data_IF_234264932936
#
_entry.id   IF_234264932936
#
_cell.length_a   1.000
_cell.length_b   1.000
_cell.length_c   1.000
_cell.angle_alpha   90.00
_cell.angle_beta   90.00
_cell.angle_gamma   90.00
#
_symmetry.space_group_name_H-M   'P 1'
#
loop_
_entity.id
_entity.type
_entity.pdbx_description
1 polymer ?
#
# COMPACT_ATOMS: atom_id res chain seq x y z
N UNK A 1 10.84 26.66 -3.52
CA UNK A 1 9.18 26.34 -3.96
C UNK A 1 9.16 25.03 -2.81
N UNK A 2 8.69 25.50 -1.78
CA UNK A 2 8.48 24.03 -0.95
C UNK A 2 6.91 23.06 -1.56
N UNK A 3 7.80 22.09 -1.47
CA UNK A 3 7.12 20.95 -2.12
C UNK A 3 6.05 20.45 -0.83
N UNK A 4 4.56 20.69 -0.50
CA UNK A 4 4.18 20.15 0.23
C UNK A 4 4.25 18.90 0.22
N UNK A 5 4.93 18.01 1.02
CA UNK A 5 4.82 16.45 0.63
C UNK A 5 3.66 15.43 1.57
N UNK A 6 3.01 16.69 2.53
CA UNK A 6 2.05 16.00 2.98
C UNK A 6 0.72 15.40 2.59
N UNK A 7 0.36 15.47 1.29
CA UNK A 7 -0.87 15.32 0.82
C UNK A 7 0.15 13.87 -0.32
N UNK A 8 1.02 13.40 -0.04
CA UNK A 8 1.72 12.76 -0.98
C UNK A 8 0.94 11.36 -0.67
N UNK A 9 0.60 10.37 -2.12
CA UNK A 9 -0.19 9.24 -2.04
C UNK A 9 0.27 8.37 -1.36
N UNK A 10 1.90 8.43 -0.93
CA UNK A 10 2.69 7.31 -0.20
C UNK A 10 2.31 7.41 0.92
N UNK A 11 1.85 8.30 1.50
CA UNK A 11 1.61 8.40 2.96
C UNK A 11 0.16 7.59 3.94
N UNK A 12 -0.69 7.86 2.70
CA UNK A 12 -2.05 7.54 3.29
C UNK A 12 -2.26 6.08 3.46
N UNK A 13 -2.83 5.31 4.83
CA UNK A 13 -3.35 4.47 4.53
C UNK A 13 -4.69 3.99 3.46
N UNK A 14 -4.74 3.00 2.84
CA UNK A 14 -5.61 2.45 1.82
C UNK A 14 -6.65 1.94 2.65
N UNK A 15 -7.08 2.08 3.60
CA UNK A 15 -7.74 1.29 4.82
C UNK A 15 -9.41 1.55 3.78
N UNK A 16 -9.81 2.36 3.16
CA UNK A 16 -10.80 2.65 2.61
C UNK A 16 -11.64 1.85 1.34
N UNK A 17 -10.80 1.17 0.61
CA UNK A 17 -11.85 0.38 -0.51
C UNK A 17 -10.72 -0.49 -1.37
N UNK A 18 -10.96 -1.73 -1.48
CA UNK A 18 -10.47 -2.47 -1.68
C UNK A 18 -11.37 -3.21 -2.90
N UNK A 19 -11.20 -3.22 -4.01
CA UNK A 19 -11.90 -4.52 -5.35
C UNK A 19 -10.84 -5.30 -5.38
N UNK A 20 -10.86 -6.31 -5.55
CA UNK A 20 -9.97 -7.66 -6.21
C UNK A 20 -11.04 -8.39 -7.11
N UNK A 21 -10.16 -9.05 -7.94
CA UNK A 21 -10.72 -9.92 -9.06
C UNK A 21 -11.27 -11.16 -8.08
N UNK A 22 -12.61 -11.66 -8.67
CA UNK A 22 -13.27 -12.58 -8.33
C UNK A 22 -12.24 -13.79 -8.68
N UNK A 23 -11.96 -14.03 -9.79
CA UNK A 23 -10.75 -15.08 -10.19
C UNK A 23 -9.88 -15.27 -9.32
N UNK A 24 -8.81 -14.45 -8.97
CA UNK A 24 -7.98 -13.99 -8.18
C UNK A 24 -7.97 -14.58 -6.89
N UNK A 25 -9.02 -13.67 -6.66
CA UNK A 25 -9.26 -14.41 -5.13
C UNK A 25 -9.42 -16.00 -4.93
N UNK A 26 -10.49 -16.50 -5.74
CA UNK A 26 -10.60 -17.80 -5.60
C UNK A 26 -9.54 -19.06 -5.92
N UNK A 27 -7.95 -17.85 -7.07
CA UNK A 27 -7.07 -18.45 -6.91
C UNK A 27 -6.29 -19.21 -5.89
N UNK A 28 -6.01 -17.73 -5.15
CA UNK A 28 -5.60 -17.92 -3.81
C UNK A 28 -5.90 -18.39 -2.65
N UNK A 29 -6.81 -18.35 -2.70
CA UNK A 29 -7.87 -19.11 -1.37
C UNK A 29 -9.40 -19.64 -1.96
N UNK A 30 -8.88 -21.05 -2.51
CA UNK A 30 -9.91 -21.84 -2.99
C UNK A 30 -11.29 -22.50 -1.99
N UNK A 31 -10.45 -21.89 -1.06
CA UNK A 31 -11.72 -22.79 0.27
C UNK A 31 -12.71 -21.62 0.84
N UNK A 32 -12.15 -20.08 0.93
CA UNK A 32 -12.41 -19.12 1.98
C UNK A 32 -12.70 -17.81 1.21
N UNK A 33 -12.40 -17.53 -0.16
CA UNK A 33 -12.37 -16.67 -1.74
C UNK A 33 -12.26 -15.13 -0.59
N UNK A 34 -13.41 -14.70 -0.63
CA UNK A 34 -13.17 -13.34 -0.13
C UNK A 34 -13.20 -13.05 1.63
N UNK A 35 -13.60 -14.77 2.07
CA UNK A 35 -13.70 -14.57 3.64
C UNK A 35 -12.50 -14.65 3.89
N UNK A 36 -11.36 -15.41 3.68
CA UNK A 36 -10.34 -15.49 3.93
C UNK A 36 -9.33 -14.61 4.33
N UNK A 37 -9.03 -15.04 5.36
CA UNK A 37 -7.87 -13.58 6.28
C UNK A 37 -6.92 -13.20 5.97
N UNK A 38 -6.08 -14.52 5.35
CA UNK A 38 -4.98 -14.17 4.02
C UNK A 38 -5.58 -13.06 3.07
N UNK A 39 -6.44 -13.18 2.17
CA UNK A 39 -6.94 -12.26 1.17
C UNK A 39 -7.11 -10.74 1.99
N UNK A 40 -7.89 -10.63 2.84
CA UNK A 40 -8.20 -9.75 3.42
C UNK A 40 -7.25 -8.91 4.32
N UNK A 41 -6.15 -9.24 4.80
CA UNK A 41 -4.51 -8.93 4.91
C UNK A 41 -3.82 -8.59 3.25
N UNK A 42 -3.77 -8.99 2.29
CA UNK A 42 -3.61 -8.59 1.03
C UNK A 42 -3.83 -7.25 0.54
N UNK A 43 -4.69 -7.74 0.44
CA UNK A 43 -5.95 -6.28 -0.31
C UNK A 43 -5.60 -5.58 1.05
N UNK A 44 -6.08 -5.32 1.83
CA UNK A 44 -6.12 -4.52 2.99
C UNK A 44 -4.67 -3.06 3.06
N UNK A 45 -3.54 -4.21 3.19
CA UNK A 45 -2.48 -3.44 3.12
C UNK A 45 -1.58 -3.58 2.27
N UNK A 46 -1.94 -3.82 1.26
CA UNK A 46 -1.29 -3.40 -0.45
C UNK A 46 -0.63 -2.33 -0.59
N UNK A 47 1.18 -1.99 -0.88
CA UNK A 47 1.07 -0.82 -1.26
C UNK A 47 0.71 -0.55 -2.01
N UNK A 48 0.91 1.15 -2.45
CA UNK A 48 0.08 1.76 -4.04
C UNK A 48 -0.85 3.31 -3.48
N UNK A 49 -1.11 3.90 -4.49
CA UNK A 49 -1.43 5.21 -5.14
C UNK A 49 -2.81 5.11 -4.00
N UNK A 50 -3.65 6.24 -2.98
CA UNK A 50 -4.22 6.74 -2.99
C UNK A 50 -4.44 8.29 -3.19
N UNK A 51 -5.81 8.49 -4.28
CA UNK A 51 -6.15 9.88 -4.87
C UNK A 51 -6.63 10.41 -3.41
N UNK A 52 -6.19 11.64 -3.04
CA UNK A 52 -6.86 12.88 -2.49
C UNK A 52 -6.98 14.06 -3.30
N UNK A 53 -8.89 13.90 -3.84
CA UNK A 53 -9.17 14.81 -4.33
C UNK A 53 -8.41 16.36 -4.04
N UNK A 54 -7.83 17.00 -4.74
CA UNK A 54 -7.52 18.41 -4.09
C UNK A 54 -8.86 19.34 -4.17
N UNK A 55 -8.79 20.59 -3.66
CA UNK A 55 -10.47 21.36 -3.67
C UNK A 55 -9.50 22.02 -4.73
N UNK A 56 -10.90 22.34 -5.93
CA UNK A 56 -10.81 23.31 -6.93
C UNK A 56 -10.84 24.34 -6.56
N UNK A 57 -9.98 25.54 -7.20
CA UNK A 57 -10.52 26.95 -6.69
C UNK A 57 -11.26 27.69 -7.57
N UNK A 58 -12.27 26.95 -7.89
CA UNK A 58 -13.95 27.12 -9.01
C UNK A 58 -14.63 27.16 -8.62
N UNK A 59 -15.76 28.74 -8.68
CA UNK A 59 -16.67 28.36 -8.27
C UNK A 59 -18.06 28.06 -8.83
N UNK A 60 -18.38 26.71 -8.73
CA UNK A 60 -19.06 26.16 -9.00
C UNK A 60 -20.47 25.86 -8.30
N UNK A 61 -21.81 26.34 -9.74
CA UNK A 61 -22.82 26.02 -9.07
C UNK A 61 -23.36 25.07 -8.32
N UNK A 62 -24.14 25.45 -6.78
CA UNK A 62 -24.47 24.31 -6.20
C UNK A 62 -25.81 23.50 -6.73
N UNK A 63 -25.77 22.14 -6.05
CA UNK A 63 -26.39 21.33 -5.98
C UNK A 63 -27.86 21.87 -5.02
N UNK A 64 -28.92 20.92 -5.21
CA UNK A 64 -29.95 20.62 -4.23
C UNK A 64 -28.99 19.82 -3.54
N UNK A 65 -28.48 20.16 -2.03
CA UNK A 65 -27.24 19.55 -1.45
C UNK A 65 -28.25 18.00 -1.20
N UNK A 66 -28.84 17.93 -0.87
CA UNK A 66 -30.11 16.10 -0.65
C UNK A 66 -29.60 15.42 -1.27
N UNK A 67 -29.31 15.68 -2.86
CA UNK A 67 -29.08 14.54 -4.11
C UNK A 67 -28.02 14.43 -3.87
N UNK A 68 -27.21 15.38 -3.86
CA UNK A 68 -25.40 15.02 -3.47
C UNK A 68 -24.68 14.02 -2.71
N UNK A 69 -25.72 14.60 -1.21
CA UNK A 69 -25.82 13.76 -0.46
C UNK A 69 -25.55 12.51 -0.10
N UNK A 70 -26.93 12.12 -0.87
CA UNK A 70 -27.66 10.53 -1.08
C UNK A 70 -26.71 9.93 -2.11
N UNK A 71 -26.38 10.44 -3.39
CA UNK A 71 -25.62 9.74 -4.71
C UNK A 71 -24.00 9.33 -3.98
N UNK A 72 -23.19 10.47 -3.68
CA UNK A 72 -22.54 10.10 -2.71
C UNK A 72 -22.24 9.12 -1.73
N UNK A 73 -23.23 9.28 -0.83
CA UNK A 73 -23.04 8.28 -0.09
C UNK A 73 -23.42 6.82 -0.31
N UNK A 74 -24.15 6.70 -1.29
CA UNK A 74 -24.36 5.51 -2.08
C UNK A 74 -23.30 4.52 -2.72
N UNK A 75 -22.41 5.50 -3.27
CA UNK A 75 -21.37 5.32 -4.33
C UNK A 75 -20.06 4.94 -3.09
N UNK A 76 -20.02 5.61 -2.20
CA UNK A 76 -19.33 6.09 -1.16
C UNK A 76 -19.33 3.64 -0.76
N UNK A 77 -20.30 3.64 0.15
CA UNK A 77 -20.90 2.41 0.37
C UNK A 77 -21.02 1.47 -0.79
N UNK A 78 -20.84 1.56 -1.94
CA UNK A 78 -20.63 0.64 -2.95
C UNK A 78 -19.01 0.23 -2.93
N UNK A 79 -18.11 1.25 -3.23
CA UNK A 79 -16.53 1.50 -2.73
C UNK A 79 -15.93 0.59 -1.74
N UNK A 80 -16.84 1.07 -0.36
CA UNK A 80 -16.48 0.67 0.87
C UNK A 80 -17.04 -1.13 1.54
N UNK A 81 -17.64 -1.10 0.44
CA UNK A 81 -18.52 -2.64 0.67
C UNK A 81 -17.73 -3.81 0.44
N UNK A 82 -16.83 -4.11 1.85
CA UNK A 82 -16.11 -5.56 1.69
C UNK A 82 -14.93 -4.87 1.79
N UNK A 83 -14.13 -5.77 2.75
CA UNK A 83 -12.64 -5.55 2.09
C UNK A 83 -11.47 -6.69 1.94
N UNK A 84 -11.48 -7.34 1.14
CA UNK A 84 -11.48 -6.75 -0.53
C UNK A 84 -13.47 -6.96 -0.99
N UNK A 85 -13.74 -6.34 -1.85
CA UNK A 85 -15.03 -6.74 -2.66
C UNK A 85 -14.46 -7.15 -3.82
N UNK A 86 -15.39 -7.90 -4.96
CA UNK A 86 -15.44 -8.35 -6.25
C UNK A 86 -15.35 -6.74 -6.90
N UNK A 87 -14.65 -6.61 -7.94
CA UNK A 87 -14.83 -5.68 -8.73
C UNK A 87 -15.54 -5.96 -9.41
N UNK A 88 -15.71 -4.58 -10.66
CA UNK A 88 -16.75 -4.94 -11.64
C UNK A 88 -16.64 -6.37 -12.96
N UNK A 89 -17.64 -6.88 -13.07
CA UNK A 89 -17.54 -8.12 -14.48
C UNK A 89 -17.09 -7.17 -15.70
N UNK A 90 -16.99 -5.77 -15.90
CA UNK A 90 -16.13 -5.53 -17.23
C UNK A 90 -14.47 -5.24 -16.91
N UNK A 91 -14.32 -4.64 -15.92
CA UNK A 91 -13.01 -5.27 -15.34
C UNK A 91 -12.32 -6.40 -15.14
N UNK A 92 -13.60 -7.42 -14.66
CA UNK A 92 -12.94 -8.48 -14.28
C UNK A 92 -12.50 -9.39 -16.02
N UNK A 93 -13.20 -9.27 -16.50
CA UNK A 93 -13.28 -9.75 -18.02
C UNK A 93 -11.65 -9.11 -18.61
N UNK A 94 -11.71 -8.00 -18.61
CA UNK A 94 -10.89 -6.76 -19.21
C UNK A 94 -9.65 -7.57 -19.27
N UNK A 95 -9.36 -7.39 -17.61
CA UNK A 95 -8.09 -7.92 -16.98
C UNK A 95 -7.48 -9.28 -17.36
N UNK A 96 -8.45 -10.64 -17.49
CA UNK A 96 -8.47 -11.89 -17.99
C UNK A 96 -8.21 -11.96 -19.04
N UNK A 97 -9.06 -11.26 -19.99
CA UNK A 97 -8.71 -11.52 -21.42
C UNK A 97 -7.33 -10.82 -21.99
N UNK A 98 -7.18 -9.74 -21.64
CA UNK A 98 -5.67 -9.26 -21.49
C UNK A 98 -4.77 -10.12 -21.24
N UNK A 99 -4.98 -10.66 -19.93
CA UNK A 99 -3.56 -11.78 -19.81
C UNK A 99 -3.97 -13.16 -19.97
N UNK A 100 -5.03 -13.65 -20.84
CA UNK A 100 -4.90 -14.24 -21.66
C UNK A 100 -4.53 -14.29 -22.96
N UNK A 101 -4.29 -13.31 -23.42
CA UNK A 101 -3.75 -12.47 -24.82
C UNK A 101 -1.98 -12.77 -24.96
N UNK A 102 -1.79 -12.04 -23.92
CA UNK A 102 -0.21 -11.99 -23.86
C UNK A 102 0.46 -13.38 -23.06
N UNK A 103 -0.39 -14.26 -22.98
CA UNK A 103 -0.15 -15.78 -22.81
C UNK A 103 0.06 -15.87 -21.82
N UNK A 104 -0.05 -15.48 -20.31
CA UNK A 104 -0.08 -15.60 -19.09
C UNK A 104 -0.47 -16.45 -18.14
N UNK A 105 -2.09 -16.72 -18.87
CA UNK A 105 -3.00 -17.54 -18.19
C UNK A 105 -4.36 -18.01 -19.13
N UNK A 106 -4.73 -19.12 -18.79
CA UNK A 106 -5.89 -19.08 -19.79
C UNK A 106 -7.35 -19.24 -18.31
N UNK A 107 -7.99 -18.82 -18.42
CA UNK A 107 -9.89 -18.79 -17.93
C UNK A 107 -10.83 -19.54 -18.56
N UNK A 108 -11.35 -19.90 -17.61
CA UNK A 108 -13.25 -20.61 -17.65
C UNK A 108 -14.11 -19.36 -16.96
N UNK A 109 -14.83 -18.84 -17.87
CA UNK A 109 -16.06 -18.39 -17.19
C UNK A 109 -16.84 -19.02 -17.06
N UNK A 110 -18.10 -19.24 -15.89
CA UNK A 110 -19.08 -20.11 -15.97
C UNK A 110 -19.79 -19.67 -15.12
N UNK A 111 -21.45 -19.34 -15.26
CA UNK A 111 -22.60 -19.29 -14.57
C UNK A 111 -22.81 -20.05 -13.74
N UNK A 112 -23.40 -19.33 -12.07
CA UNK A 112 -23.53 -20.81 -11.70
C UNK A 112 -24.74 -20.26 -10.76
N UNK A 113 -26.09 -20.60 -10.40
CA UNK A 113 -27.02 -19.92 -9.78
C UNK A 113 -27.08 -18.62 -9.89
N UNK A 114 -27.17 -18.02 -11.01
CA UNK A 114 -27.26 -16.37 -11.88
C UNK A 114 -25.86 -16.03 -11.01
N UNK A 115 -24.62 -16.28 -10.64
CA UNK A 115 -23.25 -15.82 -10.38
C UNK A 115 -22.45 -15.94 -11.06
N UNK A 116 -21.73 -14.64 -11.78
CA UNK A 116 -20.43 -15.56 -12.51
C UNK A 116 -19.32 -15.92 -11.53
N UNK A 117 -18.36 -17.12 -11.93
CA UNK A 117 -17.51 -17.55 -11.55
C UNK A 117 -16.52 -17.97 -12.68
N UNK A 118 -15.21 -17.47 -12.24
CA UNK A 118 -14.08 -17.86 -13.05
C UNK A 118 -13.03 -18.62 -12.24
N UNK A 119 -12.36 -19.43 -13.39
CA UNK A 119 -11.18 -20.44 -12.60
C UNK A 119 -9.77 -20.04 -13.76
N UNK A 120 -8.76 -19.66 -12.87
CA UNK A 120 -7.49 -19.32 -13.64
C UNK A 120 -6.79 -20.90 -14.45
N UNK A 121 -6.38 -20.72 -14.78
CA UNK A 121 -4.99 -21.80 -15.42
C UNK A 121 -3.95 -21.22 -15.98
N UNK A 122 -3.03 -21.09 -15.01
CA UNK A 122 -1.45 -20.32 -15.30
C UNK A 122 -0.90 -20.66 -16.26
N UNK A 123 -0.25 -20.53 -17.50
CA UNK A 123 0.49 -20.86 -18.71
C UNK A 123 1.93 -21.75 -17.97
N UNK A 124 1.91 -22.51 -19.13
CA UNK A 124 3.51 -23.47 -18.60
C UNK A 124 4.51 -22.95 -17.44
N UNK A 125 4.94 -21.88 -18.55
CA UNK A 125 5.37 -21.00 -17.90
C UNK A 125 5.71 -20.29 -16.67
N UNK A 126 4.56 -20.40 -16.12
CA UNK A 126 3.83 -19.30 -14.80
C UNK A 126 3.50 -20.60 -13.97
N UNK A 127 2.78 -21.64 -14.66
CA UNK A 127 2.54 -22.82 -13.65
C UNK A 127 2.52 -22.79 -11.67
N UNK A 128 4.23 -22.96 -11.91
CA UNK A 128 4.91 -23.33 -10.70
C UNK A 128 5.01 -21.77 -9.53
N UNK A 129 4.92 -20.80 -10.29
CA UNK A 129 5.01 -19.71 -9.61
C UNK A 129 4.51 -18.55 -9.16
N UNK A 130 3.34 -18.80 -9.94
CA UNK A 130 1.91 -17.65 -10.94
C UNK A 130 1.43 -16.95 -9.31
N UNK A 131 1.24 -17.57 -8.24
CA UNK A 131 1.05 -17.44 -7.02
C UNK A 131 1.93 -16.16 -6.17
N UNK A 132 3.25 -16.28 -6.83
CA UNK A 132 4.42 -15.70 -6.25
C UNK A 132 4.34 -14.65 -7.00
N UNK A 133 4.05 -14.59 -7.99
CA UNK A 133 4.39 -13.15 -9.36
C UNK A 133 3.16 -12.57 -9.00
N UNK A 134 1.84 -12.83 -8.35
CA UNK A 134 1.05 -12.37 -7.71
C UNK A 134 1.31 -11.08 -6.82
N UNK A 135 2.20 -12.29 -6.52
CA UNK A 135 2.37 -11.16 -4.87
C UNK A 135 3.32 -10.65 -4.74
N UNK A 136 4.05 -10.70 -5.78
CA UNK A 136 4.94 -9.94 -5.98
C UNK A 136 4.87 -8.15 -6.94
N UNK A 137 3.52 -8.55 -7.45
CA UNK A 137 2.73 -7.80 -7.87
C UNK A 137 1.65 -6.64 -6.98
N UNK A 138 1.59 -7.38 -6.01
CA UNK A 138 1.18 -6.53 -4.44
C UNK A 138 2.38 -5.63 -4.16
N UNK A 139 3.47 -5.43 -4.44
CA UNK A 139 4.41 -4.84 -3.88
C UNK A 139 4.52 -4.05 -5.31
N UNK A 140 4.43 -2.81 -5.36
CA UNK A 140 4.68 -1.57 -6.57
C UNK A 140 6.39 -1.44 -6.24
N UNK A 141 6.60 -0.64 -5.12
CA UNK A 141 7.77 -0.19 -4.58
C UNK A 141 8.88 -1.54 -5.52
N UNK A 142 8.60 -2.65 -5.03
CA UNK A 142 9.60 -3.88 -5.74
C UNK A 142 10.24 -3.75 -7.58
N UNK A 143 8.79 -3.10 -7.80
CA UNK A 143 9.15 -3.18 -9.47
C UNK A 143 9.06 -2.01 -10.08
N UNK A 144 9.41 -1.03 -9.82
CA UNK A 144 10.19 0.16 -10.24
C UNK A 144 11.77 0.51 -10.42
N UNK A 145 11.45 0.86 -11.74
CA UNK A 145 12.86 1.05 -12.73
C UNK A 145 14.19 1.62 -11.67
N UNK A 146 15.28 1.33 -11.80
CA UNK A 146 16.09 1.79 -10.97
C UNK A 146 16.65 3.28 -11.30
N UNK A 147 16.12 4.05 -12.31
CA UNK A 147 16.01 5.16 -12.43
C UNK A 147 14.94 5.77 -11.38
N UNK A 148 13.78 5.37 -11.53
CA UNK A 148 12.61 5.61 -10.90
C UNK A 148 13.12 5.77 -8.84
N UNK A 149 13.91 4.43 -9.21
CA UNK A 149 14.32 4.33 -7.54
C UNK A 149 15.36 5.04 -6.69
N UNK A 150 16.00 5.40 -7.81
CA UNK A 150 17.56 6.83 -7.42
C UNK A 150 16.27 7.88 -6.88
N UNK A 151 15.18 8.06 -7.97
CA UNK A 151 14.95 9.25 -7.87
C UNK A 151 13.68 9.43 -6.82
N UNK A 152 12.80 8.40 -6.01
CA UNK A 152 12.34 8.11 -5.11
C UNK A 152 13.60 8.17 -3.65
N UNK A 153 14.76 7.77 -3.55
CA UNK A 153 15.35 7.49 -2.28
C UNK A 153 15.80 8.71 -2.50
N UNK A 154 15.89 9.68 -3.39
CA UNK A 154 16.32 11.07 -3.27
C UNK A 154 15.40 12.27 -2.88
N UNK A 155 14.13 11.76 -2.78
CA UNK A 155 12.84 12.48 -2.34
C UNK A 155 12.63 11.74 -0.93
N UNK A 156 13.01 11.01 -0.40
CA UNK A 156 12.67 10.72 0.82
C UNK A 156 13.91 11.29 1.33
N UNK A 157 15.18 11.00 1.11
CA UNK A 157 16.47 11.87 1.84
C UNK A 157 16.39 13.48 1.93
N UNK A 158 15.37 13.95 1.07
CA UNK A 158 15.20 15.42 1.13
C UNK A 158 14.48 16.10 2.26
N UNK A 159 13.24 15.06 2.69
CA UNK A 159 12.73 15.54 3.99
C UNK A 159 13.17 15.22 5.01
N UNK A 160 14.65 14.30 5.09
CA UNK A 160 15.21 13.99 6.42
C UNK A 160 16.28 15.05 7.16
N UNK A 161 16.67 14.45 8.01
CA UNK A 161 17.75 15.80 8.57
C UNK A 161 18.62 14.78 8.46
N UNK A 162 19.77 15.09 8.81
CA UNK A 162 21.18 14.41 8.85
C UNK A 162 21.31 13.22 9.38
N UNK A 163 20.77 13.76 10.43
CA UNK A 163 20.87 12.24 11.31
C UNK A 163 19.93 11.09 10.79
N UNK A 164 18.94 11.59 10.41
CA UNK A 164 17.51 10.89 10.17
C UNK A 164 18.55 9.56 8.38
N UNK A 165 19.12 10.91 7.72
CA UNK A 165 19.38 10.31 6.26
C UNK A 165 20.56 9.55 6.65
N UNK A 166 21.77 9.55 7.46
CA UNK A 166 22.66 8.68 7.92
C UNK A 166 22.07 7.43 8.66
N UNK A 167 20.63 7.02 9.09
CA UNK A 167 20.07 6.15 9.66
C UNK A 167 19.64 5.75 8.54
N UNK A 168 18.71 6.23 7.61
CA UNK A 168 18.47 5.63 6.36
C UNK A 168 19.44 4.99 5.57
N UNK A 169 20.80 5.40 5.27
CA UNK A 169 21.46 4.60 4.86
C UNK A 169 22.39 3.84 5.18
N UNK A 170 22.33 3.98 6.74
CA UNK A 170 22.92 2.54 6.90
C UNK A 170 21.64 1.22 7.18
N UNK A 171 20.47 1.35 7.31
CA UNK A 171 19.48 0.61 6.93
C UNK A 171 19.49 -0.20 5.49
N UNK A 172 19.89 0.84 4.11
CA UNK A 172 19.82 0.56 3.28
C UNK A 172 20.95 -0.35 2.45
N UNK A 173 21.93 0.12 3.40
CA UNK A 173 22.99 -1.11 3.06
C UNK A 173 22.92 -2.39 3.51
N UNK A 174 21.74 -2.62 4.64
CA UNK A 174 21.83 -3.76 5.05
C UNK A 174 20.40 -4.96 4.07
N UNK A 175 19.63 -3.78 3.35
CA UNK A 175 19.11 -4.62 2.45
C UNK A 175 19.39 -5.49 1.34
N UNK A 176 19.09 -6.37 0.94
CA UNK A 176 19.80 -7.54 -0.02
C UNK A 176 18.95 -6.52 -1.67
N UNK A 177 17.99 -6.24 -1.92
CA UNK A 177 17.58 -5.05 -2.82
C UNK A 177 17.29 -3.90 -2.15
N UNK A 178 17.55 -2.84 -2.94
CA UNK A 178 17.81 -1.02 -2.27
C UNK A 178 15.97 -0.48 -2.47
N UNK A 179 15.62 -1.41 -3.33
CA UNK A 179 13.92 -1.33 -3.40
C UNK A 179 13.04 -1.55 -2.02
N UNK A 180 13.81 -2.82 -1.32
CA UNK A 180 13.33 -2.74 0.35
C UNK A 180 13.38 -1.31 0.78
N UNK A 181 14.35 -0.39 0.54
CA UNK A 181 13.87 1.02 1.59
C UNK A 181 12.98 1.97 1.06
N UNK A 182 12.30 1.29 0.04
CA UNK A 182 10.72 2.26 -0.16
C UNK A 182 10.17 2.18 0.23
N UNK A 183 9.79 0.93 1.65
CA UNK A 183 8.88 0.59 2.81
C UNK A 183 9.78 1.45 3.94
N UNK A 184 10.50 2.33 3.75
CA UNK A 184 11.17 3.10 4.99
C UNK A 184 10.35 4.21 4.66
N UNK A 185 9.25 4.77 5.18
CA UNK A 185 8.57 6.12 4.26
C UNK A 185 9.03 7.55 5.64
N UNK A 186 9.77 8.27 5.25
CA UNK A 186 9.90 9.28 5.92
C UNK A 186 8.82 9.90 6.42
N UNK A 187 8.58 10.39 7.92
CA UNK A 187 7.86 11.49 8.17
C UNK A 187 6.46 11.50 8.01
N UNK A 188 6.39 10.15 8.09
CA UNK A 188 4.60 10.12 7.39
C UNK A 188 3.58 10.82 8.65
N UNK A 189 2.42 10.89 8.19
CA UNK A 189 1.54 12.04 9.44
C UNK A 189 0.59 11.03 10.46
N UNK A 190 1.11 10.99 11.56
CA UNK A 190 0.09 10.38 12.65
C UNK A 190 -1.15 9.92 12.26
N UNK A 191 -1.94 10.84 11.39
CA UNK A 191 -3.09 10.07 10.87
C UNK A 191 -3.50 9.05 9.89
N UNK A 192 -1.85 8.58 9.50
CA UNK A 192 -2.11 7.54 8.52
C UNK A 192 -2.16 5.92 9.35
N UNK A 193 -1.17 6.23 10.79
CA UNK A 193 -0.71 5.56 11.33
C UNK A 193 -1.66 5.21 12.54
N UNK A 194 -2.23 5.86 13.62
CA UNK A 194 -3.33 6.22 14.12
C UNK A 194 -5.08 6.20 13.60
N UNK A 195 -6.03 5.73 13.73
CA UNK A 195 -7.30 6.06 13.71
C UNK A 195 -7.68 7.05 14.73
N UNK A 196 -7.22 7.38 15.48
CA UNK A 196 -7.63 8.59 16.73
C UNK A 196 -6.74 10.02 16.03
N UNK A 197 -5.75 10.14 15.67
CA UNK A 197 -4.94 10.81 15.69
C UNK A 197 -5.18 11.57 14.58
N UNK A 198 -6.22 12.15 14.01
CA UNK A 198 -6.94 13.34 13.05
C UNK A 198 -6.47 14.70 13.75
N UNK A 199 -6.01 15.41 12.71
CA UNK A 199 -5.25 16.65 13.03
C UNK A 199 -3.46 16.44 14.39
N UNK A 200 -3.54 15.33 14.42
CA UNK A 200 -1.50 15.44 14.83
C UNK A 200 -0.95 15.71 14.18
N UNK A 201 -0.33 17.30 14.48
CA UNK A 201 1.00 17.70 13.50
C UNK A 201 2.00 16.96 13.72
N UNK A 202 2.12 15.86 14.65
CA UNK A 202 3.39 14.87 14.68
C UNK A 202 3.99 14.15 13.77
N UNK A 203 4.76 13.21 13.40
CA UNK A 203 5.25 12.59 12.59
C UNK A 203 6.50 12.03 13.62
N UNK A 204 6.47 10.11 13.16
CA UNK A 204 7.57 9.67 12.78
C UNK A 204 8.80 10.12 12.19
N UNK A 205 10.25 9.76 12.58
CA UNK A 205 10.89 9.96 11.56
C UNK A 205 10.96 8.93 10.24
N UNK A 206 10.97 8.01 10.55
CA UNK A 206 10.83 6.72 9.69
C UNK A 206 9.08 5.91 10.17
N UNK A 207 8.60 5.33 9.30
CA UNK A 207 7.53 4.08 9.70
C UNK A 207 8.02 3.16 8.28
N UNK A 208 7.51 1.55 8.78
CA UNK A 208 7.34 0.85 7.79
C UNK A 208 6.06 0.29 7.95
N UNK A 209 5.60 0.06 7.31
CA UNK A 209 4.14 -0.92 7.11
C UNK A 209 4.18 -2.43 6.03
N UNK A 210 4.64 -3.27 6.09
CA UNK A 210 4.96 -4.13 5.30
C UNK A 210 4.61 -5.17 5.91
N UNK A 211 3.02 -6.19 4.99
CA UNK A 211 2.18 -7.39 5.03
C UNK A 211 2.72 -8.23 4.55
N UNK A 212 2.68 -9.47 5.14
CA UNK A 212 3.09 -10.75 5.14
C UNK A 212 2.37 -11.65 4.45
N UNK A 213 2.57 -12.28 3.48
CA UNK A 213 1.99 -13.35 2.82
C UNK A 213 1.91 -14.81 3.13
N UNK A 214 2.89 -14.94 3.93
CA UNK A 214 2.56 -16.66 5.02
C UNK A 214 2.18 -16.15 6.12
N UNK A 215 2.35 -15.30 6.92
CA UNK A 215 2.05 -15.35 8.51
C UNK A 215 0.91 -14.61 8.60
N UNK A 216 -0.13 -13.93 7.92
CA UNK A 216 -1.08 -13.26 8.49
C UNK A 216 -0.68 -12.27 8.54
N UNK A 217 0.59 -11.83 8.93
CA UNK A 217 1.02 -10.42 10.33
C UNK A 217 1.48 -9.21 9.34
N UNK A 218 1.14 -7.74 9.32
CA UNK A 218 1.74 -6.79 8.97
C UNK A 218 3.12 -6.16 10.00
N UNK A 219 4.13 -6.46 9.56
CA UNK A 219 5.41 -5.58 10.31
C UNK A 219 4.80 -4.00 10.40
N UNK A 220 4.52 -3.69 11.14
CA UNK A 220 4.83 -2.31 11.94
C UNK A 220 5.64 -1.55 12.45
N UNK A 221 6.33 -0.77 12.15
CA UNK A 221 7.73 -0.31 12.90
C UNK A 221 7.97 1.43 12.63
N UNK A 222 7.63 1.56 14.35
CA UNK A 222 8.52 3.31 13.62
C UNK A 222 9.96 3.67 14.10
N UNK A 223 10.84 4.10 13.13
CA UNK A 223 11.91 4.22 13.74
C UNK A 223 12.04 5.75 14.10
N UNK A 224 12.82 6.31 15.50
CA UNK A 224 13.20 7.89 15.68
C UNK A 224 15.03 7.56 15.80
N UNK A 225 15.35 8.90 14.87
CA UNK A 225 16.45 8.79 15.48
C UNK A 225 16.20 10.49 16.46
N UNK A 226 17.10 10.09 17.44
CA UNK A 226 17.23 11.33 18.49
C UNK A 226 18.47 11.90 18.93
N UNK A 227 18.55 13.11 18.92
CA UNK A 227 20.03 13.90 19.15
C UNK A 227 19.42 14.04 20.95
N UNK A 228 20.58 14.73 21.42
CA UNK A 228 20.89 15.51 22.74
C UNK A 228 19.49 16.57 23.16
N UNK A 229 18.65 17.18 22.24
CA UNK A 229 17.67 18.05 22.34
C UNK A 229 16.73 17.48 22.77
N UNK A 230 16.44 16.07 22.81
CA UNK A 230 15.19 15.26 22.80
C UNK A 230 15.27 15.13 24.75
N UNK A 231 16.53 15.84 25.24
CA UNK A 231 16.64 15.39 26.79
C UNK A 231 15.46 16.52 27.84
N UNK A 232 14.98 17.07 27.02
CA UNK A 232 13.95 18.35 27.83
C UNK A 232 12.90 17.41 28.24
N UNK A 233 12.33 17.80 29.85
CA UNK A 233 11.37 16.95 30.31
C UNK A 233 9.85 16.90 29.43
N UNK A 234 10.05 18.03 28.62
CA UNK A 234 8.42 18.27 28.45
C UNK A 234 8.28 17.32 26.73
N UNK A 235 9.42 17.30 26.29
CA UNK A 235 9.62 16.64 24.79
C UNK A 235 9.67 14.84 25.22
N UNK A 236 10.33 14.42 26.33
CA UNK A 236 9.96 13.35 26.88
C UNK A 236 8.87 12.79 26.84
N UNK A 237 7.65 13.77 27.43
CA UNK A 237 6.47 13.05 28.00
C UNK A 237 5.73 13.34 26.45
N UNK A 238 5.55 14.23 25.66
CA UNK A 238 4.79 14.67 24.50
C UNK A 238 5.61 12.94 23.64
N UNK A 239 7.00 12.30 23.30
CA UNK A 239 7.53 11.33 23.13
C UNK A 239 7.11 9.80 23.65
N UNK A 240 6.81 10.10 24.94
CA UNK A 240 5.90 8.84 25.60
C UNK A 240 4.37 8.74 24.98
N UNK A 241 3.78 9.83 25.67
CA UNK A 241 2.29 9.88 25.17
C UNK A 241 2.11 9.47 23.61
N UNK A 242 3.20 9.79 22.45
CA UNK A 242 3.05 9.28 21.45
C UNK A 242 3.11 8.00 21.27
N UNK A 243 4.63 7.52 21.79
CA UNK A 243 4.70 5.79 21.61
C UNK A 243 3.92 4.85 22.46
N UNK A 244 3.21 5.40 23.30
CA UNK A 244 2.02 4.56 24.31
C UNK A 244 0.77 4.34 23.30
N UNK A 245 0.52 5.56 22.03
CA UNK A 245 -0.75 5.43 21.47
C UNK A 245 -0.44 4.33 20.08
N UNK A 246 1.05 4.68 19.73
CA UNK A 246 1.66 3.59 18.54
C UNK A 246 1.66 1.93 19.15
N UNK A 247 2.25 1.83 19.88
CA UNK A 247 2.25 0.73 20.94
C UNK A 247 0.93 -0.08 21.19
N UNK A 248 0.04 0.93 21.81
CA UNK A 248 -1.55 0.35 21.84
C UNK A 248 -2.35 -0.10 20.83
N UNK A 249 -2.01 0.64 19.20
CA UNK A 249 -2.31 0.41 17.95
C UNK A 249 -1.41 -0.88 17.04
N UNK A 250 -0.62 -1.18 17.71
CA UNK A 250 0.05 -2.60 17.23
C UNK A 250 1.24 -1.91 17.18
N UNK A 251 1.65 -0.82 16.85
CA UNK A 251 3.11 -0.58 16.11
C UNK A 251 4.03 -0.60 17.25
N UNK A 252 5.50 -1.08 16.75
CA UNK A 252 6.45 -1.58 17.37
C UNK A 252 7.66 -0.18 17.50
N UNK A 253 8.15 0.35 18.38
CA UNK A 253 9.07 1.59 18.26
C UNK A 253 10.71 1.33 18.65
N UNK A 254 11.44 1.84 17.68
CA UNK A 254 13.01 1.47 17.72
C UNK A 254 13.41 3.20 17.59
N UNK A 255 14.13 3.65 18.91
CA UNK A 255 15.02 4.66 18.80
C UNK A 255 16.38 4.39 19.26
N UNK A 256 17.18 5.39 18.04
CA UNK A 256 18.53 5.47 17.65
C UNK A 256 18.81 6.92 18.35
N UNK A 257 19.22 7.00 19.03
CA UNK A 257 20.10 7.81 20.10
C UNK A 257 21.38 8.12 20.04
N UNK A 258 22.18 9.09 19.43
CA UNK A 258 23.23 9.39 19.34
C UNK A 258 23.90 8.63 20.69
N UNK A 259 24.01 9.15 21.93
CA UNK A 259 24.35 8.37 22.80
C UNK A 259 24.21 6.87 23.05
N UNK A 260 23.63 6.05 22.10
CA UNK A 260 23.37 4.59 22.37
C UNK A 260 23.80 4.07 21.02
N UNK A 261 25.16 4.82 19.94
CA UNK A 261 25.27 4.82 18.98
C UNK A 261 25.95 3.24 18.45
N UNK A 262 26.70 2.61 19.51
CA UNK A 262 26.99 1.49 19.29
C UNK A 262 26.15 0.20 19.30
N UNK A 263 24.73 1.01 19.77
CA UNK A 263 23.43 -0.21 19.66
C UNK A 263 22.71 -0.45 18.50
N UNK A 264 23.23 1.04 17.84
CA UNK A 264 22.64 1.26 16.50
C UNK A 264 22.36 0.34 15.04
N UNK A 265 24.19 -0.19 14.85
CA UNK A 265 24.09 -1.85 13.89
C UNK A 265 23.42 -2.73 14.07
N UNK A 266 23.39 -3.42 15.59
CA UNK A 266 22.60 -4.35 16.10
C UNK A 266 20.93 -4.33 15.88
N UNK A 267 20.62 -2.68 16.36
CA UNK A 267 19.22 -2.56 15.75
C UNK A 267 18.84 -2.07 14.23
N UNK A 268 19.43 -2.12 13.72
CA UNK A 268 19.52 -1.89 12.36
C UNK A 268 19.58 -3.47 11.74
N UNK A 269 20.38 -4.52 11.94
CA UNK A 269 20.59 -5.99 11.39
C UNK A 269 19.24 -6.22 11.62
N UNK A 270 18.40 -6.31 12.83
CA UNK A 270 17.26 -6.75 13.86
C UNK A 270 15.83 -6.06 12.79
N UNK A 271 15.98 -4.71 12.35
CA UNK A 271 15.10 -4.02 11.33
C UNK A 271 15.28 -4.69 9.98
N UNK A 272 16.43 -4.97 9.30
CA UNK A 272 16.61 -6.05 8.25
C UNK A 272 16.27 -6.85 8.14
N UNK A 273 16.70 -7.52 9.42
CA UNK A 273 15.94 -9.27 9.38
C UNK A 273 14.33 -9.24 9.23
N UNK A 274 13.65 -8.29 9.84
CA UNK A 274 12.20 -8.60 10.00
C UNK A 274 11.63 -8.18 8.58
N UNK A 275 12.59 -7.14 8.14
CA UNK A 275 11.70 -7.01 6.38
C UNK A 275 12.09 -8.29 5.61
N UNK A 276 13.33 -8.81 5.72
CA UNK A 276 13.67 -9.87 5.24
C UNK A 276 12.72 -11.04 5.06
N UNK A 277 12.48 -11.31 6.72
CA UNK A 277 11.16 -12.11 6.71
C UNK A 277 10.34 -12.52 6.37
N UNK A 278 9.89 -11.00 6.16
CA UNK A 278 8.67 -10.75 5.39
C UNK A 278 8.66 -10.97 3.53
N UNK A 279 9.83 -10.27 3.10
CA UNK A 279 9.82 -10.41 1.72
C UNK A 279 11.22 -11.92 1.65
N UNK A 280 10.69 -12.67 1.63
CA UNK A 280 11.24 -14.18 1.46
C UNK A 280 11.95 -14.41 0.35
N UNK A 281 12.95 -15.37 0.08
CA UNK A 281 13.63 -15.64 -0.96
C UNK A 281 12.86 -15.80 -2.12
N UNK A 282 12.04 -16.93 -2.62
CA UNK A 282 10.97 -16.87 -3.04
C UNK A 282 10.41 -15.81 -3.70
N UNK A 283 10.00 -14.87 -2.94
CA UNK A 283 9.43 -13.68 -3.31
C UNK A 283 10.47 -12.58 -3.97
N UNK A 284 11.32 -12.77 -3.68
CA UNK A 284 12.27 -11.94 -4.26
C UNK A 284 12.44 -12.76 -5.77
N UNK A 285 12.87 -13.68 -5.71
CA UNK A 285 13.18 -14.52 -6.87
C UNK A 285 11.65 -14.30 -7.85
N UNK A 286 10.47 -14.32 -7.30
CA UNK A 286 9.25 -13.46 -8.31
C UNK A 286 9.32 -12.10 -8.60
N UNK A 287 10.38 -11.37 -7.27
CA UNK A 287 10.31 -10.05 -8.27
C UNK A 287 11.12 -9.69 -9.23
N UNK A 288 12.23 -10.41 -9.57
CA UNK A 288 13.19 -10.46 -10.35
C UNK A 288 12.51 -10.78 -11.24
N UNK A 289 11.89 -11.97 -11.36
CA UNK A 289 11.18 -12.79 -12.46
C UNK A 289 9.95 -11.35 -13.15
N UNK A 290 9.52 -11.23 -12.60
CA UNK A 290 8.15 -10.21 -12.87
C UNK A 290 8.67 -8.72 -13.30
N UNK A 291 9.99 -8.23 -13.24
CA UNK A 291 10.88 -7.64 -13.52
C UNK A 291 11.14 -7.62 -15.07
N UNK A 292 11.64 -8.96 -15.28
CA UNK A 292 12.34 -9.45 -16.55
C UNK A 292 11.59 -10.18 -17.48
N UNK A 293 10.20 -9.65 -17.39
CA UNK A 293 9.31 -10.09 -18.04
C UNK A 293 8.92 -9.24 -19.47
N UNK A 294 8.43 -9.67 -20.08
CA UNK A 294 8.15 -8.71 -21.16
C UNK A 294 7.12 -8.11 -21.23
N UNK A 295 7.10 -6.78 -21.47
CA UNK A 295 6.19 -5.54 -20.76
C UNK A 295 5.11 -5.92 -20.69
N UNK A 296 4.41 -6.39 -21.64
CA UNK A 296 2.98 -6.58 -22.08
C UNK A 296 2.45 -8.09 -20.55
N UNK A 297 3.67 -8.96 -20.80
CA UNK A 297 3.12 -10.00 -19.25
C UNK A 297 3.45 -9.44 -17.72
N UNK A 298 4.41 -8.08 -18.19
CA UNK A 298 4.70 -7.76 -16.57
C UNK A 298 3.09 -7.13 -16.51
N UNK A 299 2.57 -6.02 -17.25
CA UNK A 299 1.75 -5.61 -17.61
C UNK A 299 0.41 -5.98 -17.31
N UNK A 300 -0.13 -7.52 -17.44
CA UNK A 300 -0.55 -8.54 -17.44
C UNK A 300 -0.89 -8.65 -15.91
N UNK A 301 0.09 -9.16 -15.80
CA UNK A 301 0.24 -9.95 -13.91
C UNK A 301 0.03 -8.57 -12.57
N UNK A 302 0.57 -7.71 -13.31
CA UNK A 302 0.42 -6.21 -12.25
C UNK A 302 -1.00 -5.57 -12.51
N UNK A 303 -1.73 -6.10 -13.54
CA UNK A 303 -2.79 -5.54 -13.94
C UNK A 303 -4.45 -6.02 -13.05
N UNK A 304 -4.11 -7.93 -12.65
CA UNK A 304 -4.96 -8.32 -11.96
C UNK A 304 -5.03 -8.33 -10.99
N UNK A 305 -3.75 -7.11 -10.09
CA UNK A 305 -4.24 -6.78 -8.75
C UNK A 305 -4.42 -5.36 -8.79
N UNK A 306 -3.64 -4.28 -9.63
CA UNK A 306 -4.11 -2.84 -9.96
C UNK A 306 -4.99 -2.67 -10.35
N UNK A 307 -5.37 -2.79 -11.26
CA UNK A 307 -7.21 -2.40 -11.93
C UNK A 307 -7.62 -2.74 -11.44
N UNK A 308 -8.60 -3.96 -10.29
CA UNK A 308 -9.67 -3.74 -9.18
C UNK A 308 -8.98 -2.56 -8.06
N UNK A 309 -8.08 -2.31 -7.64
CA UNK A 309 -7.51 -1.22 -6.68
C UNK A 309 -8.10 0.05 -7.24
N UNK A 310 -7.44 0.25 -8.69
CA UNK A 310 -7.84 1.67 -8.86
C UNK A 310 -9.54 1.81 -9.49
N UNK A 311 -9.93 0.82 -9.61
CA UNK A 311 -11.71 0.83 -9.95
C UNK A 311 -12.43 1.10 -8.62
N UNK A 312 -11.80 1.09 -7.25
CA UNK A 312 -12.31 1.11 -5.55
C UNK A 312 -11.57 2.31 -5.37
N UNK A 313 -10.48 3.07 -5.99
CA UNK A 313 -10.03 4.18 -5.39
C UNK A 313 -10.84 5.17 -6.50
N UNK A 314 -11.02 5.35 -7.94
CA UNK A 314 -11.88 6.24 -8.34
C UNK A 314 -13.18 6.02 -8.09
N UNK A 315 -13.74 5.31 -7.68
CA UNK A 315 -15.20 4.88 -7.25
C UNK A 315 -15.31 6.10 -5.72
N UNK A 316 -14.35 5.78 -4.72
CA UNK A 316 -14.18 6.76 -3.64
C UNK A 316 -14.04 8.12 -4.28
N UNK A 317 -13.34 8.43 -5.03
CA UNK A 317 -12.82 10.25 -5.75
C UNK A 317 -14.36 10.36 -6.16
N UNK A 318 -14.62 9.98 -7.02
CA UNK A 318 -15.83 9.76 -7.22
C UNK A 318 -17.17 10.65 -6.09
N UNK A 319 -17.28 10.13 -5.39
CA UNK A 319 -18.16 10.34 -4.53
C UNK A 319 -18.00 11.35 -3.86
N UNK A 320 -16.25 11.49 -3.03
CA UNK A 320 -16.22 12.51 -2.74
C UNK A 320 -16.55 13.93 -3.54
N UNK A 321 -15.79 13.86 -4.77
CA UNK A 321 -16.66 14.66 -5.41
C UNK A 321 -17.83 15.03 -6.22
N UNK A 322 -18.56 14.67 -6.02
CA UNK A 322 -20.03 14.44 -5.90
C UNK A 322 -21.07 14.93 -5.16
N UNK A 323 -20.05 14.93 -3.49
CA UNK A 323 -20.86 15.53 -2.63
C UNK A 323 -19.98 16.88 -2.25
N UNK A 324 -18.82 17.29 -3.08
CA UNK A 324 -18.52 18.63 -2.73
C UNK A 324 -18.96 19.35 -4.16
N UNK A 325 -19.07 18.71 -4.94
CA UNK A 325 -18.71 19.23 -6.11
C UNK A 325 -20.23 19.17 -7.13
N UNK A 326 -21.04 18.12 -6.98
CA UNK A 326 -21.90 17.56 -8.17
C UNK A 326 -22.78 18.36 -9.09
N UNK A 327 -22.94 18.52 -10.10
CA UNK A 327 -23.83 18.96 -10.91
C UNK A 327 -24.98 17.89 -11.10
N UNK A 328 -26.11 18.45 -11.89
CA UNK A 328 -27.35 17.69 -12.51
C UNK A 328 -27.39 17.71 -13.95
N UNK A 329 -26.10 17.63 -14.73
CA UNK A 329 -25.97 16.79 -16.33
C UNK A 329 -24.81 15.81 -16.24
N UNK A 330 -26.08 14.66 -15.75
CA UNK A 330 -25.72 13.49 -16.60
C UNK A 330 -26.14 12.78 -17.73
#
# INVERSE_FOLDING_TARGET
MDFDFTDSPWHQSIDKAAYAAQALVSFLDPKQGFASPLVRTIFQYRSGFAFTLPTPSFDIPQLDQLKADWLSAVLAKIAQRGLPAPCSLKIERHILNYAQSVEVLNYQEQINGGTYQFRLNPRSLFRQNFRQLVYAALYPELLVDDDSLKNLIQCYLSVSTPLEQDLFNRLQTRLNDPRLALFVIPQRRMEHLLSDALHDAQRPDFSIELPSFHNQYCLRLVLEAGDLTHQETNQIRIDQNRDARLIKSGWQVKRFRTWESDQWDDNLDQVATFIHQIITPDLQDAIHQLRSLPAEQKNAVQNLVALPAIEAQLLVALAQFIRKYGTAQL
#
